data_IF_439574727588
#
_entry.id   IF_439574727588
#
_cell.length_a   1.000
_cell.length_b   1.000
_cell.length_c   1.000
_cell.angle_alpha   90.00
_cell.angle_beta   90.00
_cell.angle_gamma   90.00
#
_symmetry.space_group_name_H-M   'P 1'
#
loop_
_entity.id
_entity.type
_entity.pdbx_description
1 polymer ?
#
# COMPACT_ATOMS: atom_id res chain seq x y z
N UNK A 1 -13.28 18.95 45.56
CA UNK A 1 -12.58 19.84 44.72
C UNK A 1 -11.38 18.40 43.83
N UNK A 2 -11.32 17.65 43.17
CA UNK A 2 -10.74 16.85 42.77
C UNK A 2 -10.43 17.20 41.62
N UNK A 3 -9.10 17.63 41.25
CA UNK A 3 -7.77 17.71 40.32
C UNK A 3 -7.45 16.40 39.82
N UNK A 4 -7.97 16.14 39.18
CA UNK A 4 -7.36 14.90 38.26
C UNK A 4 -6.67 15.30 36.93
N UNK A 5 -5.36 15.69 37.14
CA UNK A 5 -4.20 15.56 36.25
C UNK A 5 -4.92 14.33 34.55
N UNK A 6 -4.98 15.10 33.53
CA UNK A 6 -5.19 13.78 32.86
C UNK A 6 -4.03 13.23 32.46
N UNK A 7 -3.64 12.20 32.78
CA UNK A 7 -2.41 10.95 32.85
C UNK A 7 -2.32 10.68 31.59
N UNK A 8 -2.56 11.37 30.01
CA UNK A 8 -2.60 10.94 28.87
C UNK A 8 -1.47 11.22 27.83
N UNK A 9 -0.53 11.94 28.23
CA UNK A 9 0.81 12.26 27.05
C UNK A 9 1.51 10.84 26.86
N UNK A 10 0.65 9.39 26.26
CA UNK A 10 1.40 8.79 25.79
C UNK A 10 2.66 9.09 25.00
N UNK A 11 3.45 9.31 25.63
CA UNK A 11 5.20 9.06 24.99
C UNK A 11 4.96 8.51 23.66
N UNK A 12 4.31 9.37 22.58
CA UNK A 12 4.85 8.33 21.55
C UNK A 12 6.11 7.92 21.26
N UNK A 13 6.69 6.40 21.40
CA UNK A 13 7.49 5.96 20.71
C UNK A 13 8.80 6.24 19.75
N UNK A 14 9.50 6.30 20.13
CA UNK A 14 10.98 6.99 18.93
C UNK A 14 10.92 7.45 18.05
N UNK A 15 12.13 7.76 17.94
CA UNK A 15 12.42 8.99 16.94
C UNK A 15 12.78 7.82 15.82
N UNK A 16 12.93 7.19 16.04
CA UNK A 16 13.36 5.42 15.04
C UNK A 16 12.31 5.71 13.84
N UNK A 17 13.01 5.84 12.19
CA UNK A 17 12.70 6.41 10.81
C UNK A 17 11.69 5.19 10.81
N UNK A 18 10.49 5.45 10.16
CA UNK A 18 9.60 4.85 9.51
C UNK A 18 9.94 3.99 8.16
N UNK A 19 10.28 2.45 8.13
CA UNK A 19 9.91 2.15 6.56
C UNK A 19 9.11 2.10 5.61
N UNK A 20 9.76 3.04 4.80
CA UNK A 20 8.26 2.81 3.77
C UNK A 20 8.86 2.40 2.11
N UNK A 21 7.96 1.56 1.63
CA UNK A 21 7.73 0.97 0.84
C UNK A 21 6.81 1.55 -0.54
N UNK A 22 7.23 2.13 -1.83
CA UNK A 22 6.82 2.58 -2.67
C UNK A 22 6.79 1.90 -3.88
N UNK A 23 6.10 0.92 -4.27
CA UNK A 23 5.27 0.03 -4.75
C UNK A 23 4.56 0.57 -6.44
N UNK A 24 5.62 1.06 -7.37
CA UNK A 24 5.23 2.15 -8.47
C UNK A 24 4.88 0.91 -9.47
N UNK A 25 3.64 1.13 -10.21
CA UNK A 25 2.41 0.10 -10.79
C UNK A 25 2.70 0.88 -12.55
N UNK A 26 3.97 2.25 -12.43
CA UNK A 26 3.16 2.82 -14.54
C UNK A 26 3.94 1.71 -14.94
N UNK A 27 3.42 1.58 -16.66
CA UNK A 27 4.05 1.04 -17.63
C UNK A 27 5.41 1.42 -17.92
N UNK A 28 5.69 2.93 -17.47
CA UNK A 28 7.16 2.98 -18.14
C UNK A 28 8.01 2.42 -17.57
N UNK A 29 9.29 2.38 -18.16
CA UNK A 29 10.52 1.84 -17.27
C UNK A 29 11.39 2.71 -17.32
N UNK A 30 12.34 2.75 -16.38
CA UNK A 30 13.48 3.57 -16.02
C UNK A 30 14.26 4.02 -17.58
N UNK A 31 14.79 5.29 -17.59
CA UNK A 31 14.36 6.20 -16.56
C UNK A 31 13.68 7.29 -17.16
N UNK A 32 12.65 6.77 -17.31
CA UNK A 32 11.19 7.46 -18.02
C UNK A 32 10.27 7.92 -16.70
N UNK A 33 9.69 9.31 -16.59
CA UNK A 33 9.13 10.05 -16.14
C UNK A 33 7.86 9.49 -15.85
N UNK A 34 7.30 9.14 -14.68
CA UNK A 34 6.00 8.90 -13.88
C UNK A 34 5.27 9.68 -13.44
N UNK A 35 3.92 10.25 -13.97
CA UNK A 35 3.19 10.95 -13.26
C UNK A 35 2.97 10.38 -11.94
N UNK A 36 3.06 9.51 -12.24
CA UNK A 36 2.06 8.39 -10.41
C UNK A 36 3.87 8.35 -9.61
N UNK A 37 4.62 8.38 -10.55
CA UNK A 37 5.80 8.44 -9.46
C UNK A 37 6.64 9.81 -8.82
N UNK A 38 6.11 10.90 -9.69
CA UNK A 38 6.31 12.26 -9.35
C UNK A 38 4.59 12.59 -7.95
N UNK A 39 3.67 12.34 -7.81
CA UNK A 39 2.24 12.59 -7.10
C UNK A 39 3.31 11.52 -5.70
N UNK A 40 3.87 10.54 -6.40
CA UNK A 40 4.14 9.09 -4.99
C UNK A 40 5.26 10.15 -4.02
N UNK A 41 5.92 10.83 -4.92
CA UNK A 41 7.24 11.69 -4.19
C UNK A 41 6.63 13.09 -3.58
N UNK A 42 5.62 13.59 -3.88
CA UNK A 42 5.25 14.63 -3.19
C UNK A 42 4.40 14.41 -1.94
N UNK A 43 3.94 12.91 -2.08
CA UNK A 43 3.61 12.28 -0.93
C UNK A 43 4.75 11.90 0.39
N UNK A 44 5.35 11.58 -0.17
CA UNK A 44 6.88 11.54 0.46
C UNK A 44 7.48 12.63 0.61
N UNK A 45 7.66 13.68 0.63
CA UNK A 45 7.74 14.48 0.88
C UNK A 45 7.06 15.27 2.09
N UNK A 46 6.22 15.16 1.69
CA UNK A 46 5.18 15.68 3.04
C UNK A 46 5.25 14.18 4.56
N UNK A 47 5.52 13.60 4.12
CA UNK A 47 6.03 12.24 5.13
C UNK A 47 7.23 12.11 5.79
N UNK A 48 8.21 12.85 5.04
CA UNK A 48 9.61 13.69 5.30
C UNK A 48 9.66 14.87 6.30
N UNK A 49 8.51 15.61 5.97
CA UNK A 49 8.40 17.14 6.70
C UNK A 49 8.26 16.63 8.23
N UNK A 50 7.29 15.33 8.12
CA UNK A 50 6.44 14.96 9.57
C UNK A 50 7.08 13.90 10.27
N UNK A 51 8.38 13.12 9.99
CA UNK A 51 8.79 11.94 10.63
C UNK A 51 9.88 11.85 9.89
N UNK A 52 11.05 11.33 11.03
CA UNK A 52 12.19 10.65 10.05
C UNK A 52 11.41 9.34 9.19
N UNK A 53 11.82 9.07 7.63
CA UNK A 53 11.52 7.75 7.05
C UNK A 53 12.55 7.37 6.04
N UNK A 54 13.05 5.80 6.16
CA UNK A 54 13.51 5.00 5.23
C UNK A 54 12.46 4.50 4.16
N UNK A 55 12.85 5.58 2.91
CA UNK A 55 11.95 4.54 1.97
C UNK A 55 13.17 4.15 0.85
N UNK A 56 12.39 2.73 0.68
CA UNK A 56 12.59 2.12 -1.17
C UNK A 56 11.16 2.09 -1.88
N UNK A 57 12.16 1.91 -3.02
CA UNK A 57 11.02 2.45 -4.25
C UNK A 57 11.00 1.04 -5.41
N UNK A 58 10.25 0.43 -5.56
CA UNK A 58 10.03 -0.71 -6.27
C UNK A 58 9.54 -0.17 -7.21
N UNK A 59 9.60 -0.33 -8.61
CA UNK A 59 9.34 0.52 -10.20
C UNK A 59 8.62 -1.36 -10.93
N UNK A 60 7.81 -1.52 -10.58
CA UNK A 60 6.74 -3.26 -10.94
C UNK A 60 7.34 -3.19 -12.67
N UNK A 61 7.60 -2.26 -13.66
CA UNK A 61 8.16 -2.28 -14.40
C UNK A 61 9.27 -3.15 -14.69
N UNK A 62 9.80 -2.89 -13.88
CA UNK A 62 11.46 -3.44 -14.13
C UNK A 62 11.38 -4.79 -13.38
N UNK A 63 10.44 -5.21 -12.84
CA UNK A 63 10.37 -6.42 -11.85
C UNK A 63 9.66 -7.77 -12.29
N UNK A 64 10.43 -8.83 -12.72
CA UNK A 64 9.96 -10.11 -13.44
C UNK A 64 8.80 -10.59 -12.01
N UNK A 65 7.70 -10.15 -12.42
CA UNK A 65 6.32 -11.19 -11.74
C UNK A 65 5.56 -11.75 -12.68
N UNK A 66 6.00 -12.86 -12.52
CA UNK A 66 5.10 -14.23 -13.61
C UNK A 66 3.66 -14.02 -13.27
N UNK A 67 2.48 -14.59 -13.93
CA UNK A 67 1.71 -15.18 -13.42
C UNK A 67 1.79 -16.59 -12.75
N UNK A 68 0.68 -16.24 -11.51
CA UNK A 68 0.64 -17.81 -10.61
C UNK A 68 0.38 -17.34 -9.16
N UNK A 69 0.21 -18.48 -8.82
CA UNK A 69 -0.20 -18.03 -7.25
C UNK A 69 0.59 -18.69 -5.98
N UNK A 70 2.26 -19.48 -6.85
CA UNK A 70 2.97 -19.56 -5.74
C UNK A 70 3.71 -18.83 -4.77
N UNK A 71 4.12 -19.22 -3.87
CA UNK A 71 5.45 -17.76 -3.77
C UNK A 71 6.42 -18.08 -4.82
N UNK A 72 7.09 -18.57 -5.14
CA UNK A 72 8.03 -18.68 -6.71
C UNK A 72 7.06 -19.70 -7.88
N UNK A 73 7.07 -18.99 -8.97
CA UNK A 73 6.56 -19.42 -10.36
C UNK A 73 7.61 -19.75 -10.93
N UNK A 74 9.09 -19.10 -11.06
CA UNK A 74 9.94 -19.49 -11.82
C UNK A 74 11.37 -18.90 -10.95
N UNK A 75 12.48 -19.15 -11.44
CA UNK A 75 13.85 -19.08 -11.13
C UNK A 75 14.18 -17.10 -11.23
N UNK A 76 13.78 -16.61 -12.00
CA UNK A 76 13.95 -15.09 -12.08
C UNK A 76 12.74 -14.87 -11.47
N UNK A 77 11.94 -15.25 -10.68
CA UNK A 77 10.84 -14.54 -10.13
C UNK A 77 11.21 -13.38 -9.20
N UNK A 78 11.23 -12.37 -8.90
CA UNK A 78 11.35 -11.01 -7.74
C UNK A 78 10.30 -11.21 -6.75
N UNK A 79 9.08 -12.29 -6.64
CA UNK A 79 8.00 -11.92 -5.74
C UNK A 79 8.83 -12.30 -4.27
N UNK A 80 9.60 -12.89 -4.07
CA UNK A 80 10.21 -13.68 -2.86
C UNK A 80 10.93 -12.16 -2.24
N UNK A 81 11.78 -11.81 -3.10
CA UNK A 81 12.19 -10.29 -3.34
C UNK A 81 11.29 -9.19 -2.76
N UNK A 82 10.44 -9.06 -3.45
CA UNK A 82 9.33 -7.94 -2.83
C UNK A 82 8.80 -8.08 -1.21
N UNK A 83 8.28 -9.66 -1.05
CA UNK A 83 7.72 -9.90 0.15
C UNK A 83 8.65 -9.70 1.05
N UNK A 84 9.93 -9.73 0.84
CA UNK A 84 10.36 -9.75 2.13
C UNK A 84 10.82 -7.88 2.30
N UNK A 85 10.87 -7.18 1.20
CA UNK A 85 10.78 -5.65 1.20
C UNK A 85 9.23 -5.58 2.22
N UNK A 86 7.85 -6.40 1.54
CA UNK A 86 6.71 -5.65 2.23
C UNK A 86 6.61 -6.18 4.00
N UNK A 87 7.15 -7.18 3.97
CA UNK A 87 7.40 -7.37 5.71
C UNK A 87 8.41 -6.83 6.45
N UNK A 88 9.32 -5.93 5.64
CA UNK A 88 10.18 -4.80 6.41
C UNK A 88 9.77 -3.85 6.40
N UNK A 89 8.64 -3.23 5.49
CA UNK A 89 7.77 -2.19 5.59
C UNK A 89 6.99 -1.76 6.90
N UNK A 90 7.38 -0.85 7.15
CA UNK A 90 5.67 -0.17 8.39
C UNK A 90 4.68 0.53 7.11
N UNK A 91 4.84 0.87 6.04
CA UNK A 91 4.29 1.99 5.34
C UNK A 91 4.58 1.26 3.91
N UNK A 92 3.53 0.75 3.10
CA UNK A 92 3.16 0.31 1.98
C UNK A 92 2.25 1.60 1.42
N UNK A 93 2.77 2.33 -0.04
CA UNK A 93 2.39 3.15 -1.00
C UNK A 93 2.21 2.46 -2.11
N UNK A 94 0.61 2.14 -2.39
CA UNK A 94 0.47 1.25 -3.44
C UNK A 94 0.26 2.55 -4.77
N UNK A 95 1.32 2.91 -5.90
CA UNK A 95 1.10 3.58 -6.81
C UNK A 95 1.02 3.10 -8.51
N UNK A 96 -0.45 3.57 -9.08
CA UNK A 96 -0.92 3.05 -9.98
C UNK A 96 -1.25 4.23 -10.95
N UNK A 97 -0.86 4.03 -11.92
CA UNK A 97 -2.03 5.00 -13.35
C UNK A 97 -3.31 4.47 -13.76
N UNK A 98 -3.99 5.17 -13.75
CA UNK A 98 -5.66 4.56 -13.83
C UNK A 98 -5.47 4.41 -15.84
N UNK A 99 -5.45 3.38 -16.30
CA UNK A 99 -6.02 2.55 -17.26
C UNK A 99 -7.76 2.00 -17.74
N UNK A 100 -8.36 2.78 -18.74
CA UNK A 100 -9.94 2.16 -19.06
C UNK A 100 -10.57 2.04 -17.48
N UNK A 101 -10.38 3.27 -16.97
CA UNK A 101 -11.39 3.40 -15.82
C UNK A 101 -10.91 2.23 -14.43
N UNK A 102 -9.95 1.72 -14.98
CA UNK A 102 -9.03 0.95 -14.10
C UNK A 102 -8.03 0.96 -13.49
N UNK A 103 -7.08 0.15 -12.51
CA UNK A 103 -5.77 0.19 -12.13
C UNK A 103 -4.60 -0.48 -13.13
N UNK A 104 -3.43 -0.02 -13.39
CA UNK A 104 -2.89 -0.48 -14.10
C UNK A 104 -2.88 -2.53 -14.11
N UNK A 105 -2.50 -3.22 -15.31
CA UNK A 105 -2.47 -4.43 -15.43
C UNK A 105 -1.26 -5.20 -14.41
N UNK A 106 0.17 -3.93 -14.36
CA UNK A 106 1.32 -4.55 -12.78
C UNK A 106 0.72 -4.18 -11.41
N UNK A 107 -0.34 -3.24 -11.12
CA UNK A 107 -1.00 -3.51 -10.24
C UNK A 107 -1.81 -4.68 -10.02
N UNK A 108 -3.00 -4.62 -10.73
CA UNK A 108 -3.82 -6.17 -10.70
C UNK A 108 -2.63 -7.35 -10.94
N UNK A 109 -1.87 -7.55 -11.41
CA UNK A 109 -0.71 -8.36 -10.82
C UNK A 109 0.16 -8.65 -9.28
N UNK A 110 0.45 -7.19 -9.10
CA UNK A 110 0.82 -6.81 -7.44
C UNK A 110 -0.30 -7.51 -6.74
N UNK A 111 -1.57 -7.31 -6.99
CA UNK A 111 -2.61 -7.77 -6.10
C UNK A 111 -2.85 -9.36 -5.82
N UNK A 112 -2.89 -10.18 -7.27
CA UNK A 112 -3.00 -11.15 -7.36
C UNK A 112 -1.72 -11.97 -6.92
N UNK A 113 -0.84 -11.16 -7.19
CA UNK A 113 0.45 -12.02 -6.20
C UNK A 113 0.35 -12.27 -5.00
N UNK A 114 -0.67 -10.98 -4.23
CA UNK A 114 -0.30 -11.08 -2.60
C UNK A 114 -1.09 -12.53 -2.31
N UNK A 115 -1.72 -12.87 -3.09
CA UNK A 115 -2.88 -14.49 -2.31
C UNK A 115 -1.73 -15.13 -2.03
N UNK A 116 -0.69 -15.37 -2.48
CA UNK A 116 0.45 -15.97 -1.95
C UNK A 116 1.14 -15.80 -0.78
N UNK A 117 0.56 -15.05 -0.37
CA UNK A 117 0.72 -14.85 1.19
C UNK A 117 -0.11 -15.34 2.17
N UNK A 118 -1.36 -15.55 2.06
CA UNK A 118 -1.81 -16.68 2.67
C UNK A 118 -1.44 -18.34 3.18
N UNK A 119 -0.91 -19.08 2.07
CA UNK A 119 -0.25 -19.83 2.35
C UNK A 119 0.55 -19.81 3.69
N UNK A 120 1.54 -18.50 3.47
CA UNK A 120 1.89 -18.58 4.96
C UNK A 120 1.23 -18.41 5.96
N UNK A 121 0.33 -17.75 6.07
CA UNK A 121 -1.12 -17.17 6.97
C UNK A 121 -1.36 -18.87 6.90
N UNK A 122 -1.75 -19.64 6.65
CA UNK A 122 -2.11 -20.74 6.85
C UNK A 122 -1.33 -21.67 7.26
N UNK A 123 -0.30 -21.70 7.29
CA UNK A 123 0.57 -22.62 7.73
C UNK A 123 1.27 -22.20 9.07
N UNK A 124 1.30 -20.74 9.09
CA UNK A 124 1.68 -19.85 10.44
C UNK A 124 0.70 -19.30 11.04
N UNK A 125 -0.45 -19.10 10.93
CA UNK A 125 -1.16 -18.34 11.73
C UNK A 125 -0.89 -16.68 11.86
N UNK A 126 0.38 -16.68 11.10
CA UNK A 126 0.91 -15.14 11.05
C UNK A 126 0.57 -14.35 9.78
N UNK A 127 0.04 -13.21 9.56
CA UNK A 127 -0.03 -12.74 8.62
C UNK A 127 1.24 -11.60 8.34
N UNK A 128 2.35 -11.75 7.18
CA UNK A 128 2.93 -11.37 7.00
C UNK A 128 2.61 -8.90 6.73
N UNK A 129 1.17 -8.68 6.31
CA UNK A 129 0.85 -7.57 5.61
C UNK A 129 0.39 -6.73 7.42
N UNK A 130 -0.50 -8.01 8.33
CA UNK A 130 -0.89 -7.19 9.74
C UNK A 130 0.45 -6.46 10.71
N UNK A 131 -0.44 -5.23 11.06
CA UNK A 131 0.27 -4.17 11.46
C UNK A 131 0.90 -2.95 10.77
N UNK A 132 0.91 -3.21 9.33
CA UNK A 132 1.25 -2.25 8.00
C UNK A 132 -0.11 -1.45 7.83
N UNK A 133 0.43 -0.08 7.61
CA UNK A 133 -0.54 0.56 6.68
C UNK A 133 -0.14 1.01 5.62
N UNK A 134 -1.46 1.03 4.52
CA UNK A 134 -1.55 1.04 3.25
C UNK A 134 -1.87 2.32 2.85
N UNK A 135 -1.19 3.20 1.67
CA UNK A 135 -1.56 4.28 1.05
C UNK A 135 -1.69 3.87 -0.45
N UNK A 136 -2.77 4.75 -1.10
CA UNK A 136 -2.89 4.71 -2.70
C UNK A 136 -2.34 6.21 -3.22
N UNK A 137 -1.88 6.27 -4.25
CA UNK A 137 -1.29 7.37 -5.12
C UNK A 137 -2.06 6.56 -6.63
N UNK A 138 -2.53 7.57 -6.94
CA UNK A 138 -3.37 7.54 -8.29
C UNK A 138 -3.30 8.58 -9.68
N UNK A 139 -2.86 8.19 -10.18
CA UNK A 139 -2.80 9.26 -11.62
C UNK A 139 -3.15 9.03 -12.81
N UNK A 140 -3.89 10.08 -13.73
CA UNK A 140 -4.47 9.42 -14.85
C UNK A 140 -4.89 10.94 -15.81
N UNK A 141 -5.24 10.62 -16.98
CA UNK A 141 -5.89 11.62 -17.84
C UNK A 141 -7.59 11.34 -18.30
N UNK A 142 -8.38 10.02 -17.57
CA UNK A 142 -9.46 10.04 -17.56
C UNK A 142 -10.10 9.53 -16.33
N UNK A 143 -11.68 9.37 -16.24
CA UNK A 143 -11.98 9.07 -15.02
C UNK A 143 -11.72 7.97 -14.74
N UNK A 144 -11.95 7.42 -12.99
CA UNK A 144 -11.85 6.15 -12.65
C UNK A 144 -11.07 6.29 -11.31
N UNK A 145 -10.31 7.48 -10.76
CA UNK A 145 -9.86 7.62 -9.56
C UNK A 145 -10.71 7.15 -8.23
N UNK A 146 -11.29 7.45 -8.30
CA UNK A 146 -12.54 6.63 -6.72
C UNK A 146 -12.61 5.08 -7.20
N UNK A 147 -13.07 4.69 -8.58
CA UNK A 147 -13.40 3.16 -8.67
C UNK A 147 -12.12 2.67 -8.64
N UNK A 148 -10.85 2.80 -9.21
CA UNK A 148 -9.28 2.78 -8.71
C UNK A 148 -9.04 2.37 -6.85
N UNK A 149 -9.35 3.21 -6.64
CA UNK A 149 -8.99 3.64 -5.35
C UNK A 149 -9.70 2.63 -4.16
N UNK A 150 -11.65 2.72 -4.61
CA UNK A 150 -12.38 1.74 -3.90
C UNK A 150 -12.21 -0.05 -3.79
N UNK A 151 -11.60 -0.27 -5.36
CA UNK A 151 -11.29 -1.75 -6.03
C UNK A 151 -9.68 -2.18 -5.27
N UNK A 152 -9.22 -1.17 -4.99
CA UNK A 152 -7.89 -1.41 -4.13
C UNK A 152 -8.03 -1.51 -2.75
N UNK A 153 -8.38 -0.27 -2.06
CA UNK A 153 -8.58 -0.45 -0.73
C UNK A 153 -9.36 -1.17 -0.06
N UNK A 154 -10.36 -2.11 -0.53
CA UNK A 154 -11.18 -3.09 -0.70
C UNK A 154 -10.11 -4.46 -0.46
N UNK A 155 -9.56 -4.68 -1.52
CA UNK A 155 -8.32 -5.64 -1.41
C UNK A 155 -7.58 -5.82 -0.39
N UNK A 156 -6.79 -4.55 -0.09
CA UNK A 156 -5.55 -4.25 0.65
C UNK A 156 -6.20 -4.05 2.53
N UNK A 157 -7.50 -3.65 2.67
CA UNK A 157 -8.15 -3.90 3.96
C UNK A 157 -8.26 -5.45 4.46
N UNK A 158 -8.87 -6.02 3.35
CA UNK A 158 -9.70 -7.49 3.11
C UNK A 158 -8.73 -8.41 3.72
N UNK A 159 -7.35 -8.19 3.17
CA UNK A 159 -5.58 -8.71 3.07
C UNK A 159 -5.09 -8.80 4.24
N UNK A 160 -6.00 -7.70 5.39
CA UNK A 160 -5.32 -6.94 6.61
C UNK A 160 -4.08 -6.23 6.67
N UNK A 161 -4.38 -5.31 4.93
CA UNK A 161 -3.47 -3.94 5.58
C UNK A 161 -4.60 -3.16 6.69
N UNK A 162 -3.83 -1.90 6.95
CA UNK A 162 -4.49 -0.59 7.67
C UNK A 162 -4.89 0.15 6.95
N UNK A 163 -6.19 0.35 6.33
CA UNK A 163 -6.24 1.44 5.61
C UNK A 163 -6.76 2.97 6.39
N UNK A 164 -6.15 4.22 6.56
CA UNK A 164 -6.12 5.18 7.54
C UNK A 164 -7.42 5.81 6.63
N UNK A 165 -8.34 6.39 7.43
CA UNK A 165 -8.62 8.20 6.67
C UNK A 165 -7.88 8.43 5.97
N UNK A 166 -8.55 9.19 5.03
CA UNK A 166 -7.80 9.86 3.65
C UNK A 166 -6.80 9.05 2.77
N UNK A 167 -6.65 7.77 2.83
CA UNK A 167 -6.10 6.71 2.43
C UNK A 167 -5.60 6.65 0.97
N UNK A 168 -6.04 7.70 0.21
CA UNK A 168 -5.23 7.63 -1.20
C UNK A 168 -5.24 9.29 -1.52
N UNK A 169 -4.23 9.44 -2.07
CA UNK A 169 -4.17 10.71 -3.15
C UNK A 169 -4.13 10.74 -4.72
N UNK A 170 -4.89 11.54 -5.53
CA UNK A 170 -5.11 11.27 -6.94
C UNK A 170 -5.01 12.32 -7.54
N UNK A 171 -4.80 12.75 -8.83
CA UNK A 171 -4.82 13.65 -9.96
C UNK A 171 -5.37 12.93 -10.89
N UNK A 172 -6.32 13.05 -11.78
CA UNK A 172 -7.02 13.03 -12.85
C UNK A 172 -6.59 14.78 -13.75
N UNK A 173 -6.11 14.54 -14.77
CA UNK A 173 -5.97 15.45 -15.86
C UNK A 173 -6.42 15.36 -17.06
N UNK A 174 -6.56 16.14 -17.82
CA UNK A 174 -7.35 16.44 -19.36
C UNK A 174 -7.11 15.19 -20.18
N UNK A 175 -8.22 14.78 -20.94
CA UNK A 175 -8.40 13.42 -21.19
C UNK A 175 -7.62 14.01 -22.54
N UNK A 176 -6.76 13.10 -23.51
CA UNK A 176 -5.98 13.25 -24.70
C UNK A 176 -4.72 14.27 -24.49
N UNK A 177 -4.53 14.56 -23.76
CA UNK A 177 -3.27 15.78 -23.34
C UNK A 177 -2.13 14.96 -23.02
N UNK A 178 -1.52 15.43 -23.48
CA UNK A 178 0.45 14.34 -23.00
C UNK A 178 0.68 14.82 -21.70
N UNK A 179 1.16 14.26 -20.99
CA UNK A 179 1.31 13.74 -19.51
C UNK A 179 2.23 14.73 -19.33
N UNK A 180 3.40 15.10 -19.97
CA UNK A 180 3.86 16.52 -19.64
C UNK A 180 2.71 17.84 -19.55
N UNK A 181 1.96 17.75 -20.20
CA UNK A 181 1.34 18.92 -19.98
C UNK A 181 0.39 19.38 -18.85
N UNK A 182 0.37 18.14 -17.86
CA UNK A 182 -0.45 18.47 -16.84
C UNK A 182 0.05 18.50 -15.58
N UNK A 183 2.13 18.69 -15.85
CA UNK A 183 2.75 18.28 -14.71
C UNK A 183 2.67 19.77 -13.56
N UNK A 184 2.72 20.54 -13.91
CA UNK A 184 2.59 21.79 -12.91
C UNK A 184 1.12 21.88 -12.65
N UNK A 185 0.11 21.80 -13.67
CA UNK A 185 -1.21 21.60 -12.57
C UNK A 185 -1.30 20.74 -11.33
N UNK A 186 -0.51 19.47 -11.74
CA UNK A 186 -0.80 18.20 -10.75
C UNK A 186 0.05 18.64 -9.33
N UNK A 187 1.18 19.16 -9.84
CA UNK A 187 2.10 19.25 -8.60
C UNK A 187 1.79 20.83 -7.73
N UNK A 188 0.61 21.66 -8.80
CA UNK A 188 -0.09 22.47 -7.72
C UNK A 188 -0.96 23.19 -7.46
N UNK A 189 -1.66 22.03 -7.81
CA UNK A 189 -3.45 21.58 -7.85
C UNK A 189 -3.40 21.34 -6.18
N UNK A 190 -4.25 22.23 -5.39
CA UNK A 190 -4.59 22.80 -4.04
C UNK A 190 -4.96 21.13 -3.80
N UNK A 191 -6.20 20.94 -4.69
CA UNK A 191 -6.98 19.80 -3.78
C UNK A 191 -6.02 17.96 -4.00
N UNK A 192 -5.09 18.66 -5.03
CA UNK A 192 -4.76 17.12 -5.02
C UNK A 192 -3.22 17.41 -4.07
N UNK A 193 -2.40 18.30 -3.43
CA UNK A 193 -2.18 18.73 -2.62
C UNK A 193 -2.57 18.31 -1.03
N UNK A 194 -3.58 18.76 -0.93
CA UNK A 194 -4.51 18.40 0.30
C UNK A 194 -4.38 17.10 0.68
N UNK A 195 -5.14 16.40 -0.30
CA UNK A 195 -5.18 14.93 -0.50
C UNK A 195 -3.49 14.33 0.13
N UNK A 196 -2.48 14.90 -0.74
CA UNK A 196 -1.34 14.27 -0.88
C UNK A 196 -0.65 14.58 1.04
N UNK A 197 -0.90 15.69 1.53
CA UNK A 197 -0.43 16.04 2.94
C UNK A 197 -1.69 15.19 3.67
N UNK A 198 -3.00 15.01 3.66
CA UNK A 198 -3.76 14.13 4.31
C UNK A 198 -3.21 12.67 4.71
N UNK A 199 -3.16 12.30 3.46
CA UNK A 199 -2.52 10.99 3.05
C UNK A 199 -1.34 10.54 3.72
N UNK A 200 -0.21 11.54 3.98
CA UNK A 200 1.07 11.39 4.38
C UNK A 200 1.06 12.06 6.17
N UNK A 201 -0.17 12.10 6.73
CA UNK A 201 0.11 12.45 7.70
C UNK A 201 -1.13 11.47 8.87
N UNK A 202 -1.85 10.64 7.85
CA UNK A 202 -2.48 9.79 8.66
C UNK A 202 -1.47 8.41 8.36
N UNK A 203 -0.45 8.26 7.61
CA UNK A 203 0.11 6.94 7.28
C UNK A 203 1.02 7.11 8.10
N UNK A 204 1.72 8.15 8.61
CA UNK A 204 2.52 8.56 9.33
C UNK A 204 2.31 8.15 11.05
N UNK A 205 1.00 8.84 11.25
CA UNK A 205 0.33 9.02 12.66
C UNK A 205 -0.11 7.13 12.87
N UNK A 206 -0.57 6.53 11.65
CA UNK A 206 -1.12 5.17 11.82
C UNK A 206 -0.03 4.01 12.19
N UNK A 207 0.71 4.68 11.48
CA UNK A 207 2.44 3.36 11.47
C UNK A 207 2.56 3.86 12.73
N UNK A 208 2.91 4.83 13.26
CA UNK A 208 3.29 5.12 14.52
C UNK A 208 2.48 4.43 15.36
N UNK A 209 1.70 4.03 15.64
CA UNK A 209 0.18 3.65 16.54
C UNK A 209 0.32 2.69 16.52
N UNK A 210 0.74 1.72 15.30
CA UNK A 210 0.55 0.05 15.38
C UNK A 210 2.06 -0.41 15.60
N UNK A 211 3.42 0.64 15.53
CA UNK A 211 4.36 0.06 15.90
C UNK A 211 4.25 0.38 17.71
N UNK A 212 3.97 1.10 18.21
CA UNK A 212 3.48 1.22 19.61
C UNK A 212 2.71 0.23 20.18
N UNK A 213 1.74 0.18 19.70
CA UNK A 213 0.74 -1.50 20.24
C UNK A 213 0.16 -2.30 19.37
N UNK A 214 1.54 -3.00 18.87
CA UNK A 214 1.57 -4.09 18.28
C UNK A 214 0.23 -5.06 18.69
N UNK A 215 -0.51 -5.57 17.77
CA UNK A 215 -1.72 -6.50 18.05
C UNK A 215 -1.14 -7.51 18.17
N UNK A 216 -1.19 -8.33 19.36
CA UNK A 216 -0.93 -9.26 20.04
C UNK A 216 -2.16 -10.18 20.56
N UNK A 217 -3.12 -11.11 19.23
CA UNK A 217 -3.71 -11.21 19.31
C UNK A 217 -3.17 -13.12 19.06
N UNK A 218 -3.34 -14.10 20.18
CA UNK A 218 -2.52 -15.48 20.26
C UNK A 218 -2.87 -16.13 19.12
N UNK A 219 -2.11 -16.25 18.69
CA UNK A 219 -2.45 -17.53 17.03
C UNK A 219 -3.36 -18.29 17.63
N UNK A 220 -5.04 -17.73 17.52
CA UNK A 220 -5.97 -18.68 17.46
C UNK A 220 -5.69 -19.86 16.26
N UNK A 221 -5.96 -21.15 16.86
CA UNK A 221 -5.54 -22.34 15.85
C UNK A 221 -6.46 -21.81 14.47
N UNK A 222 -6.22 -22.11 13.34
CA UNK A 222 -6.89 -21.76 12.26
C UNK A 222 -8.09 -22.62 12.11
N UNK A 223 -9.34 -22.04 12.31
CA UNK A 223 -10.68 -22.61 12.20
C UNK A 223 -10.87 -23.39 10.94
N UNK A 224 -10.36 -22.59 10.23
CA UNK A 224 -10.10 -23.20 8.89
C UNK A 224 -9.91 -24.83 8.12
N UNK A 225 -9.29 -25.10 9.62
CA UNK A 225 -8.54 -26.61 8.46
C UNK A 225 -9.88 -27.37 9.27
N UNK A 226 -10.70 -27.81 10.32
CA UNK A 226 -11.77 -28.48 10.37
C UNK A 226 -12.99 -28.28 9.81
N UNK A 227 -12.85 -27.46 9.33
CA UNK A 227 -14.59 -27.55 8.52
C UNK A 227 -14.40 -27.95 7.12
N UNK A 228 -13.02 -28.61 6.51
CA UNK A 228 -13.15 -29.36 5.36
C UNK A 228 -12.96 -31.26 5.37
N UNK A 229 -12.62 -31.24 6.72
CA UNK A 229 -12.87 -32.86 7.12
C UNK A 229 -14.14 -33.42 7.39
N UNK A 230 -14.90 -32.75 7.28
CA UNK A 230 -16.51 -33.06 7.12
C UNK A 230 -17.26 -33.67 5.98
N UNK A 231 -17.10 -32.87 4.79
CA UNK A 231 -17.37 -32.72 3.16
C UNK A 231 -17.05 -34.07 3.13
N UNK A 232 -17.96 -35.55 3.78
CA UNK A 232 -17.95 -36.46 2.70
C UNK A 232 -18.88 -36.32 1.59
N UNK A 233 -18.42 -36.24 0.12
CA UNK A 233 -19.09 -36.32 -0.83
C UNK A 233 -19.92 -37.24 -1.26
N UNK A 234 -21.30 -37.28 -1.17
CA UNK A 234 -21.96 -38.41 -1.39
C UNK A 234 -22.06 -39.08 -2.57
N UNK A 235 -21.90 -40.39 -3.07
CA UNK A 235 -21.61 -41.23 -4.31
C UNK A 235 -22.17 -40.80 -5.23
#
# INVERSE_FOLDING_TARGET
>A
MYKTKPRFLCRMPSDAPLNVLALKASLKHEPTLSNTGELASLVLDEMRALAPISVKVVRLSDATLPVGLSFREAAEDDWPDLVTKIKAADIVLFCTPIWWGGRSSLMQRLIERLDALDEEYSATGRSAIKGKVAGIVITGSEDGALSVMGSIMMVLSFMGFTMPPECAAYWVGEVGQPTSHDRDKRLRNMATMHMAKGLAQNLVYYARLLKAHPQTFAAGKAVCCEMHANLEVPT
#
